data_IF_363982272467
#
_entry.id   IF_363982272467
#
_cell.length_a   1.000
_cell.length_b   1.000
_cell.length_c   1.000
_cell.angle_alpha   90.00
_cell.angle_beta   90.00
_cell.angle_gamma   90.00
#
_symmetry.space_group_name_H-M   'P 1'
#
loop_
_entity.id
_entity.type
_entity.pdbx_description
1 polymer ?
#
# COMPACT_ATOMS: atom_id res chain seq x y z
N UNK A 1 21.95 10.49 2.30
CA UNK A 1 23.21 10.47 2.12
C UNK A 1 23.99 9.89 2.82
N UNK A 2 23.73 8.45 3.27
CA UNK A 2 24.45 7.45 4.03
C UNK A 2 24.53 6.51 2.32
N UNK A 3 23.68 6.63 1.73
CA UNK A 3 23.99 5.51 0.58
C UNK A 3 25.23 6.57 -0.47
N UNK A 4 25.13 7.63 -1.10
CA UNK A 4 26.22 8.07 -1.92
C UNK A 4 27.31 8.61 -0.50
N UNK A 5 27.50 8.35 0.39
CA UNK A 5 28.68 8.63 0.82
C UNK A 5 28.96 7.33 0.69
N UNK A 6 28.90 6.18 0.47
CA UNK A 6 29.37 4.77 0.20
C UNK A 6 29.17 4.32 -1.41
N UNK A 7 29.43 5.17 -1.95
CA UNK A 7 29.35 5.35 -3.85
C UNK A 7 28.12 4.20 -4.03
N UNK A 8 27.07 4.02 -3.36
CA UNK A 8 26.10 3.01 -3.34
C UNK A 8 25.08 4.34 -4.24
N UNK A 9 23.77 3.88 -5.20
CA UNK A 9 22.46 4.35 -5.22
C UNK A 9 21.29 4.21 -4.78
N UNK A 10 20.35 5.06 -4.74
CA UNK A 10 19.39 4.67 -3.79
C UNK A 10 17.98 4.57 -4.65
N UNK A 11 17.95 3.54 -4.77
CA UNK A 11 15.96 2.91 -5.23
C UNK A 11 15.04 2.84 -4.19
N UNK A 12 14.18 3.63 -4.40
CA UNK A 12 12.59 3.55 -4.12
C UNK A 12 11.91 2.43 -4.34
N UNK A 13 11.42 1.57 -3.82
CA UNK A 13 10.29 0.82 -4.07
C UNK A 13 8.57 1.68 -3.60
N UNK A 14 8.57 2.35 -4.95
CA UNK A 14 7.57 3.47 -4.67
C UNK A 14 6.18 2.37 -5.06
N UNK A 15 5.88 1.34 -4.83
CA UNK A 15 4.73 1.12 -5.45
C UNK A 15 3.31 1.48 -4.65
N UNK A 16 3.37 1.93 -3.34
CA UNK A 16 2.46 2.91 -2.94
C UNK A 16 2.97 4.54 -2.92
N UNK A 17 4.26 5.07 -3.53
CA UNK A 17 4.23 6.23 -3.51
C UNK A 17 3.60 7.42 -3.17
N UNK A 18 2.08 7.18 -3.81
CA UNK A 18 0.90 7.72 -3.63
C UNK A 18 0.35 7.78 -2.47
N UNK A 19 0.13 7.35 -1.59
CA UNK A 19 -0.20 6.85 -0.07
C UNK A 19 0.70 7.55 0.98
N UNK A 20 2.04 7.22 0.46
CA UNK A 20 3.23 8.21 1.32
C UNK A 20 3.07 9.45 0.91
N UNK A 21 2.98 9.90 -0.13
CA UNK A 21 2.87 11.79 -0.37
C UNK A 21 1.77 11.96 0.77
N UNK A 22 0.40 11.67 0.22
CA UNK A 22 -0.94 12.22 0.23
C UNK A 22 -0.24 12.32 2.18
N UNK A 23 -0.13 11.12 2.84
CA UNK A 23 0.12 10.67 4.56
C UNK A 23 1.05 11.85 5.03
N UNK A 24 1.67 12.25 4.45
CA UNK A 24 3.15 13.25 5.44
C UNK A 24 3.00 14.13 4.42
N UNK A 25 1.37 14.73 3.95
CA UNK A 25 1.20 16.21 3.15
C UNK A 25 2.68 16.84 2.75
N UNK A 26 2.94 16.11 1.93
CA UNK A 26 4.54 15.94 0.97
C UNK A 26 4.01 16.04 -0.49
N UNK A 27 4.82 16.24 -1.56
CA UNK A 27 5.12 16.30 -2.27
C UNK A 27 5.95 15.02 -3.36
N UNK A 28 6.23 14.72 -4.58
CA UNK A 28 6.69 13.09 -5.03
C UNK A 28 8.37 14.22 -4.90
N UNK A 29 8.36 15.51 -4.96
CA UNK A 29 9.72 16.08 -5.40
C UNK A 29 10.59 16.50 -4.12
N UNK A 30 9.87 16.48 -3.05
CA UNK A 30 9.94 16.79 -1.26
C UNK A 30 10.40 15.00 -1.43
N UNK A 31 10.01 14.52 -1.42
CA UNK A 31 10.44 12.44 -0.90
C UNK A 31 10.97 12.08 -1.70
N UNK A 32 11.55 12.13 -3.00
CA UNK A 32 11.87 11.51 -3.92
C UNK A 32 13.47 12.14 -4.58
N UNK A 33 13.12 13.77 -5.34
CA UNK A 33 14.10 13.90 -5.54
C UNK A 33 14.88 15.56 -4.66
N UNK A 34 14.71 15.95 -3.65
CA UNK A 34 15.58 16.72 -2.68
C UNK A 34 15.72 15.39 -1.87
N UNK A 35 14.89 14.11 -1.92
CA UNK A 35 15.73 12.93 -0.75
C UNK A 35 17.25 12.52 -0.91
N UNK A 36 17.63 12.88 -2.90
CA UNK A 36 18.84 12.23 -3.52
C UNK A 36 18.10 10.60 -3.83
N UNK A 37 16.67 10.63 -4.28
CA UNK A 37 17.10 9.36 -4.87
C UNK A 37 16.78 9.17 -6.47
N UNK A 38 18.16 8.37 -6.95
CA UNK A 38 18.26 7.78 -8.00
C UNK A 38 17.59 7.11 -9.17
N UNK A 39 16.36 6.17 -8.26
CA UNK A 39 15.74 5.18 -9.48
C UNK A 39 14.70 5.23 -8.46
N UNK A 40 13.06 5.20 -8.55
CA UNK A 40 11.84 4.79 -8.14
C UNK A 40 11.28 4.06 -9.04
N UNK A 41 10.95 3.21 -8.84
CA UNK A 41 9.61 2.42 -9.15
C UNK A 41 8.49 2.72 -8.44
N UNK A 42 7.71 3.67 -9.50
CA UNK A 42 6.77 4.40 -9.04
C UNK A 42 5.41 3.20 -9.62
N UNK A 43 4.58 3.01 -8.58
CA UNK A 43 3.33 2.51 -8.91
C UNK A 43 2.09 2.62 -9.52
N UNK A 44 0.98 2.57 -10.22
CA UNK A 44 0.40 3.08 -10.46
C UNK A 44 -0.77 2.22 -10.20
N UNK A 45 -0.83 0.56 -10.56
CA UNK A 45 -1.87 -0.63 -10.34
C UNK A 45 -2.33 -0.62 -9.14
N UNK A 46 -1.58 -0.16 -8.12
CA UNK A 46 -2.35 -0.20 -7.05
C UNK A 46 -2.82 0.66 -5.96
N UNK A 47 -2.93 1.99 -6.59
CA UNK A 47 -3.98 3.18 -7.01
C UNK A 47 -4.79 3.39 -8.11
N UNK A 48 -5.37 2.55 -8.47
CA UNK A 48 -6.34 2.89 -9.44
C UNK A 48 -6.00 3.12 -11.48
N UNK A 49 -4.91 2.72 -11.65
CA UNK A 49 -5.05 1.83 -12.87
C UNK A 49 -4.66 0.67 -13.09
N UNK A 50 -5.32 0.54 -14.46
CA UNK A 50 -6.02 -0.95 -15.24
C UNK A 50 -4.29 -1.90 -14.48
N UNK A 51 -3.31 -1.96 -15.03
CA UNK A 51 -2.25 -1.68 -15.26
C UNK A 51 -0.75 -1.05 -15.81
N UNK A 52 0.31 -0.71 -14.71
CA UNK A 52 1.17 -0.12 -15.37
C UNK A 52 1.87 0.17 -14.10
N UNK A 53 3.27 0.01 -14.00
CA UNK A 53 4.53 0.89 -12.89
C UNK A 53 5.47 1.19 -14.15
N UNK A 54 6.13 2.84 -13.54
CA UNK A 54 7.19 3.44 -14.19
C UNK A 54 7.89 3.13 -13.21
N UNK A 55 9.40 2.94 -13.84
CA UNK A 55 10.49 3.09 -13.15
C UNK A 55 11.38 5.18 -13.67
N UNK A 56 11.56 5.61 -12.84
CA UNK A 56 11.68 6.83 -13.08
C UNK A 56 13.02 6.94 -12.52
N UNK A 57 14.05 7.43 -13.42
CA UNK A 57 15.24 7.37 -12.96
C UNK A 57 16.02 8.79 -13.32
N UNK A 58 16.73 9.08 -12.51
CA UNK A 58 17.38 10.68 -11.71
C UNK A 58 18.73 10.77 -12.39
N UNK A 59 18.60 9.36 -12.50
CA UNK A 59 20.41 9.29 -12.41
C UNK A 59 20.80 8.77 -14.20
N UNK A 60 21.28 9.42 -14.93
CA UNK A 60 21.27 8.50 -15.96
C UNK A 60 22.46 7.83 -16.47
N UNK A 61 23.66 7.34 -15.92
CA UNK A 61 24.02 6.27 -15.53
C UNK A 61 23.08 4.78 -15.47
N UNK A 62 22.37 4.98 -14.09
CA UNK A 62 21.92 4.07 -14.48
C UNK A 62 20.68 3.55 -15.77
N UNK A 63 20.56 4.61 -15.87
CA UNK A 63 18.92 4.35 -17.36
C UNK A 63 19.73 4.43 -18.48
N UNK A 64 20.68 4.00 -18.72
CA UNK A 64 21.54 4.53 -20.46
C UNK A 64 21.06 3.60 -20.99
N UNK A 65 20.94 2.15 -20.57
CA UNK A 65 20.60 0.63 -21.02
C UNK A 65 19.04 0.68 -20.64
N UNK A 66 18.20 1.10 -20.01
CA UNK A 66 16.88 0.88 -19.52
C UNK A 66 15.87 -0.02 -21.12
N UNK A 67 15.79 0.76 -22.03
CA UNK A 67 15.03 0.36 -22.86
C UNK A 67 15.43 -1.26 -23.82
N UNK A 68 16.75 -1.43 -23.51
CA UNK A 68 16.98 -2.95 -23.96
C UNK A 68 16.94 -3.73 -22.52
N UNK A 69 17.12 -3.29 -21.23
CA UNK A 69 16.65 -4.18 -20.09
C UNK A 69 15.21 -4.35 -20.04
N UNK A 70 14.42 -3.49 -20.22
CA UNK A 70 12.95 -3.68 -20.78
C UNK A 70 12.54 -4.38 -21.67
N UNK A 71 13.53 -4.45 -22.86
CA UNK A 71 13.42 -5.63 -24.03
C UNK A 71 13.48 -7.08 -23.30
N UNK A 72 14.12 -7.11 -22.75
CA UNK A 72 14.86 -8.28 -22.41
C UNK A 72 14.05 -9.14 -21.53
N UNK A 73 13.63 -8.19 -20.22
CA UNK A 73 12.85 -8.67 -19.36
C UNK A 73 11.45 -8.53 -19.47
N UNK A 74 11.14 -8.91 -20.92
CA UNK A 74 9.83 -8.71 -21.04
C UNK A 74 8.66 -7.79 -20.89
N UNK A 75 8.96 -6.61 -20.47
CA UNK A 75 8.27 -5.90 -20.08
C UNK A 75 8.23 -4.44 -20.83
N UNK A 76 8.18 -5.20 -22.65
CA UNK A 76 8.05 -4.79 -23.59
C UNK A 76 6.65 -5.17 -23.87
N UNK A 77 5.30 -4.72 -23.94
CA UNK A 77 4.47 -5.19 -24.78
C UNK A 77 4.06 -4.83 -25.79
N UNK A 78 3.87 -5.41 -26.99
CA UNK A 78 3.11 -4.69 -28.30
C UNK A 78 1.60 -3.58 -27.76
N UNK A 79 1.69 -2.23 -28.49
CA UNK A 79 0.99 -1.39 -28.10
C UNK A 79 1.09 -0.90 -26.87
N UNK A 80 2.42 -0.87 -26.12
CA UNK A 80 2.69 -0.27 -24.67
C UNK A 80 2.14 1.30 -24.46
N UNK A 81 1.51 2.04 -25.83
CA UNK A 81 0.69 3.37 -25.88
C UNK A 81 -0.36 3.11 -24.89
N UNK A 82 -1.47 2.04 -24.72
CA UNK A 82 -2.51 1.85 -23.67
C UNK A 82 -2.30 1.73 -22.27
N UNK A 83 -1.05 1.63 -22.26
CA UNK A 83 -0.69 1.19 -20.77
C UNK A 83 -0.04 2.62 -20.46
N UNK A 84 0.88 3.53 -21.02
CA UNK A 84 1.21 4.73 -20.67
C UNK A 84 0.80 5.73 -21.04
N UNK A 85 -0.98 5.80 -21.54
CA UNK A 85 -1.66 6.80 -21.83
C UNK A 85 -2.38 6.50 -20.35
N UNK A 86 -2.17 5.76 -19.68
CA UNK A 86 -3.17 5.60 -18.36
C UNK A 86 -2.33 6.80 -17.51
N UNK A 87 -1.27 6.89 -17.40
CA UNK A 87 -0.46 7.58 -16.43
C UNK A 87 -1.16 9.18 -16.58
N UNK A 88 -1.13 9.59 -17.85
CA UNK A 88 -1.94 11.17 -18.62
C UNK A 88 -2.87 11.50 -17.38
N UNK A 89 -4.75 11.08 -17.34
CA UNK A 89 -5.15 11.53 -16.70
C UNK A 89 -4.71 11.22 -14.81
N UNK A 90 -4.07 10.05 -14.67
CA UNK A 90 -3.73 9.49 -13.01
C UNK A 90 -3.10 10.85 -12.67
N UNK A 91 -2.19 11.77 -13.50
CA UNK A 91 -1.32 12.67 -12.87
C UNK A 91 -2.25 13.39 -12.92
N UNK A 92 -2.31 13.99 -14.20
CA UNK A 92 -2.36 15.06 -14.27
C UNK A 92 -4.57 15.83 -14.02
N UNK A 93 -5.06 14.74 -13.76
CA UNK A 93 -6.02 14.80 -12.95
C UNK A 93 -6.40 14.47 -11.79
N UNK A 94 -5.03 13.92 -10.91
CA UNK A 94 -4.70 14.26 -9.72
C UNK A 94 -5.51 13.09 -8.71
N UNK A 95 -5.75 11.87 -9.95
CA UNK A 95 -6.75 10.96 -9.65
C UNK A 95 -5.71 9.98 -8.78
N UNK A 96 -4.21 10.00 -8.80
CA UNK A 96 -3.39 9.03 -8.00
C UNK A 96 -3.49 9.83 -6.16
N UNK A 97 -3.70 11.14 -6.21
CA UNK A 97 -3.98 11.80 -4.95
C UNK A 97 -5.41 11.41 -4.34
N UNK A 98 -6.22 11.34 -4.86
CA UNK A 98 -8.13 11.05 -4.60
C UNK A 98 -8.17 9.97 -4.21
N UNK A 99 -7.27 8.77 -4.72
CA UNK A 99 -7.79 7.42 -4.43
C UNK A 99 -6.42 6.91 -3.10
N UNK A 100 -5.45 7.40 -3.22
CA UNK A 100 -4.48 7.54 -1.72
C UNK A 100 -5.11 8.30 -0.99
N UNK A 101 -5.72 9.17 -0.96
CA UNK A 101 -6.57 9.99 -0.02
C UNK A 101 -7.83 9.21 1.10
N UNK A 102 -8.04 8.42 -0.53
CA UNK A 102 -9.53 7.42 0.12
C UNK A 102 -8.71 6.33 0.96
N UNK A 103 -7.85 5.71 -0.13
CA UNK A 103 -7.71 4.45 0.91
C UNK A 103 -6.96 4.87 2.21
N UNK A 104 -6.16 5.82 2.58
CA UNK A 104 -5.41 6.37 3.91
C UNK A 104 -6.37 6.13 4.69
N UNK A 105 -7.53 7.18 4.26
CA UNK A 105 -8.85 7.33 5.25
C UNK A 105 -9.32 6.15 5.71
N UNK A 106 -9.59 5.20 5.31
CA UNK A 106 -9.99 3.78 4.85
C UNK A 106 -9.75 2.89 6.29
N UNK A 107 -7.89 3.14 6.24
CA UNK A 107 -7.20 2.32 7.11
C UNK A 107 -7.27 3.11 8.11
N UNK A 108 -7.37 4.64 8.26
CA UNK A 108 -7.38 5.34 9.65
C UNK A 108 -9.13 4.84 10.34
N UNK A 109 -9.99 4.82 9.32
CA UNK A 109 -11.35 4.70 9.89
C UNK A 109 -11.13 2.77 10.65
N UNK A 110 -10.65 1.93 9.80
CA UNK A 110 -10.48 0.54 10.18
C UNK A 110 -9.81 0.43 11.64
N UNK A 111 -8.20 1.27 11.86
CA UNK A 111 -8.03 1.60 13.01
C UNK A 111 -8.55 1.78 14.17
N UNK A 112 -9.30 3.13 14.60
CA UNK A 112 -10.07 3.86 15.08
C UNK A 112 -10.98 3.09 15.43
N UNK A 113 -11.64 2.02 14.76
CA UNK A 113 -12.70 1.16 15.08
C UNK A 113 -12.17 -0.07 16.27
N UNK A 114 -10.77 -0.75 15.38
CA UNK A 114 -10.01 -1.81 16.26
C UNK A 114 -9.62 -1.49 17.31
N UNK A 115 -9.39 -0.25 17.35
CA UNK A 115 -9.14 0.56 18.65
C UNK A 115 -9.67 0.41 20.12
N UNK A 116 -11.09 0.07 19.61
CA UNK A 116 -12.36 0.06 20.74
C UNK A 116 -12.24 -1.76 21.11
N UNK A 117 -11.60 -2.79 20.52
CA UNK A 117 -11.51 -4.13 21.04
C UNK A 117 -10.28 -4.25 21.79
N UNK A 118 -10.74 -4.89 22.98
CA UNK A 118 -9.46 -4.88 24.11
C UNK A 118 -8.44 -5.81 23.75
N UNK A 119 -8.50 -7.01 22.82
CA UNK A 119 -8.09 -8.04 22.58
C UNK A 119 -7.23 -7.78 21.38
N UNK A 120 -7.70 -6.45 20.35
CA UNK A 120 -6.67 -6.10 19.51
C UNK A 120 -5.57 -4.80 19.71
N UNK A 121 -4.44 -5.10 19.55
CA UNK A 121 -3.06 -4.46 19.44
C UNK A 121 -2.99 -3.65 17.89
N UNK A 122 -3.17 -2.78 18.13
CA UNK A 122 -2.33 -2.21 16.19
C UNK A 122 -0.93 -1.98 16.62
N UNK A 123 -0.16 -3.04 16.06
CA UNK A 123 1.48 -2.67 16.18
C UNK A 123 2.22 -1.50 15.30
N UNK A 124 1.84 -0.61 14.37
CA UNK A 124 2.09 0.21 13.52
C UNK A 124 1.46 1.47 13.59
N UNK A 125 2.21 2.81 14.00
CA UNK A 125 1.63 4.06 13.24
C UNK A 125 1.48 4.41 12.07
N UNK A 126 0.81 3.41 11.32
CA UNK A 126 0.57 3.72 9.89
C UNK A 126 -0.23 4.95 10.02
N UNK A 127 0.18 5.66 8.98
CA UNK A 127 -0.33 6.91 8.20
C UNK A 127 -0.87 6.77 6.98
N UNK A 128 -0.36 5.78 6.25
CA UNK A 128 -0.85 4.76 4.85
C UNK A 128 -2.33 4.12 5.39
N UNK A 129 -1.86 3.57 3.76
CA UNK A 129 -3.52 1.72 3.74
C UNK A 129 -2.74 1.10 4.37
N UNK A 130 -1.67 0.92 5.30
CA UNK A 130 -1.24 -0.51 5.67
C UNK A 130 -1.53 -0.42 7.23
N UNK A 131 -2.24 -1.45 7.68
CA UNK A 131 -2.37 -1.76 9.34
C UNK A 131 -1.71 -2.97 9.70
N UNK A 132 -0.71 -3.11 10.72
CA UNK A 132 -0.23 -4.64 11.00
C UNK A 132 -1.13 -4.53 12.60
N UNK A 133 -1.43 -5.31 12.56
CA UNK A 133 -2.81 -5.27 13.75
C UNK A 133 -2.74 -7.08 14.68
N UNK A 134 -2.19 -6.89 15.56
CA UNK A 134 -2.01 -8.08 16.60
C UNK A 134 -3.53 -8.79 17.01
N UNK A 135 -3.82 -9.75 17.15
CA UNK A 135 -5.00 -10.09 17.28
C UNK A 135 -5.49 -11.69 18.03
N UNK A 136 -6.29 -12.09 18.32
CA UNK A 136 -6.45 -13.31 18.90
C UNK A 136 -6.49 -14.75 18.06
N UNK A 137 -5.65 -15.47 18.43
CA UNK A 137 -5.54 -16.94 17.30
C UNK A 137 -6.87 -17.43 16.98
N UNK A 138 -8.01 -17.70 17.75
CA UNK A 138 -9.18 -18.27 17.78
C UNK A 138 -9.80 -17.21 16.71
N UNK A 139 -9.08 -15.58 16.15
CA UNK A 139 -10.28 -14.98 15.06
C UNK A 139 -9.46 -15.38 13.94
N UNK A 140 -8.58 -16.33 13.43
CA UNK A 140 -8.29 -16.40 12.06
C UNK A 140 -9.04 -17.20 11.72
N UNK A 141 -9.19 -18.25 11.88
CA UNK A 141 -9.99 -19.16 11.10
C UNK A 141 -11.13 -18.56 10.28
N UNK A 142 -12.39 -17.88 11.48
CA UNK A 142 -13.24 -17.69 10.54
C UNK A 142 -13.49 -15.97 10.06
N UNK A 143 -11.82 -15.15 10.18
CA UNK A 143 -11.88 -14.16 9.14
C UNK A 143 -10.83 -14.76 7.97
N UNK A 144 -10.49 -15.74 7.86
CA UNK A 144 -9.37 -16.20 6.52
C UNK A 144 -11.20 -16.32 5.94
N UNK A 145 -12.11 -17.06 6.65
CA UNK A 145 -13.20 -17.39 5.21
C UNK A 145 -13.78 -16.58 5.06
N UNK A 146 -13.89 -15.41 5.69
CA UNK A 146 -14.71 -13.92 4.65
C UNK A 146 -13.83 -13.38 4.13
N UNK A 147 -12.44 -13.06 5.16
CA UNK A 147 -11.11 -11.76 4.05
C UNK A 147 -10.05 -12.68 4.27
N UNK A 148 -9.05 -13.05 3.20
CA UNK A 148 -8.43 -13.61 2.99
C UNK A 148 -7.14 -12.89 2.99
N UNK A 149 -7.18 -12.43 4.56
CA UNK A 149 -5.62 -11.67 5.08
C UNK A 149 -4.29 -12.45 5.61
N UNK A 150 -3.36 -11.61 5.67
CA UNK A 150 -1.94 -12.12 5.59
C UNK A 150 -1.72 -12.05 6.88
N UNK A 151 -1.03 -13.32 7.65
CA UNK A 151 -0.62 -13.44 8.94
C UNK A 151 0.91 -12.88 8.33
N UNK A 152 1.43 -11.88 8.91
CA UNK A 152 2.70 -11.51 8.68
C UNK A 152 4.00 -11.72 9.89
N UNK A 153 3.22 -12.15 10.90
CA UNK A 153 4.28 -12.51 12.09
C UNK A 153 3.38 -13.90 12.69
N UNK A 154 3.83 -15.28 12.74
CA UNK A 154 2.82 -16.26 13.23
C UNK A 154 3.03 -16.38 14.77
N UNK A 155 4.43 -16.02 14.89
CA UNK A 155 4.43 -15.93 16.52
C UNK A 155 3.73 -15.07 17.76
N UNK A 156 3.58 -13.57 17.13
CA UNK A 156 2.75 -12.79 17.56
C UNK A 156 1.24 -12.52 17.35
N UNK A 157 0.85 -13.45 16.11
CA UNK A 157 -0.22 -13.62 15.56
C UNK A 157 -0.46 -11.82 15.11
N UNK A 158 0.31 -11.61 14.26
CA UNK A 158 -0.10 -10.22 13.63
C UNK A 158 -0.27 -10.15 12.14
N UNK A 159 -2.02 -9.75 11.91
CA UNK A 159 -2.07 -9.66 10.46
C UNK A 159 -2.04 -8.50 9.82
N UNK A 160 -1.67 -8.66 8.45
CA UNK A 160 -1.79 -7.49 7.62
C UNK A 160 -2.77 -7.13 6.94
N UNK A 161 -3.91 -5.88 7.25
CA UNK A 161 -4.34 -5.20 6.50
C UNK A 161 -4.72 -4.46 5.47
N UNK A 162 -5.06 -3.81 4.23
CA UNK A 162 -4.81 -3.19 3.46
C UNK A 162 -6.40 -2.70 2.84
N UNK A 163 -5.86 -1.47 2.64
CA UNK A 163 -6.82 -1.13 2.50
C UNK A 163 -6.33 -0.30 0.42
N UNK A 164 -7.88 -0.42 -0.44
CA UNK A 164 -7.50 -0.02 -1.59
C UNK A 164 -8.21 1.07 -1.74
N UNK A 165 -7.85 1.36 -3.28
CA UNK A 165 -8.18 3.01 -3.88
C UNK A 165 -9.81 2.70 -4.33
N UNK A 166 -10.46 1.48 -4.24
CA UNK A 166 -11.63 1.60 -4.29
C UNK A 166 -12.37 0.83 -3.35
N UNK A 167 -11.63 1.20 -2.07
CA UNK A 167 -12.51 0.20 -0.72
C UNK A 167 -13.53 1.65 -0.34
N UNK A 168 -14.80 0.73 0.21
CA UNK A 168 -16.02 1.47 0.53
C UNK A 168 -16.40 1.98 1.86
N UNK A 169 -17.25 2.51 2.55
CA UNK A 169 -17.38 2.71 3.61
C UNK A 169 -18.23 1.34 4.38
N UNK A 170 -19.07 1.02 3.18
CA UNK A 170 -19.79 -0.39 3.49
C UNK A 170 -18.72 -1.68 3.86
N UNK A 171 -17.69 -2.00 2.88
CA UNK A 171 -16.90 -2.43 3.10
C UNK A 171 -16.19 -2.32 4.55
N UNK A 172 -15.88 -1.18 4.92
CA UNK A 172 -15.23 -1.14 6.09
C UNK A 172 -16.04 -1.85 7.41
N UNK A 173 -17.49 -1.45 6.84
CA UNK A 173 -18.73 -1.30 8.46
C UNK A 173 -18.66 -2.99 8.65
N UNK A 174 -18.96 -3.71 7.44
CA UNK A 174 -18.96 -5.17 7.12
C UNK A 174 -17.69 -5.81 7.86
N UNK A 175 -16.22 -5.41 7.59
CA UNK A 175 -15.44 -5.86 7.89
C UNK A 175 -15.46 -5.06 10.01
N UNK A 176 -15.60 -4.98 10.09
CA UNK A 176 -15.41 -4.10 12.04
C UNK A 176 -17.01 -5.05 12.55
N UNK A 177 -18.39 -5.01 11.70
CA UNK A 177 -18.87 -5.46 12.35
C UNK A 177 -19.11 -7.37 12.38
N UNK A 178 -18.16 -7.89 11.46
CA UNK A 178 -17.88 -9.05 11.28
C UNK A 178 -16.83 -9.60 12.45
N UNK A 179 -16.06 -8.71 13.18
CA UNK A 179 -14.90 -8.75 13.85
C UNK A 179 -15.79 -8.76 15.19
N UNK A 180 -16.56 -7.85 15.12
CA UNK A 180 -17.72 -7.82 16.54
C UNK A 180 -18.10 -9.02 16.74
N UNK A 181 -18.69 -9.73 15.59
CA UNK A 181 -19.69 -11.18 15.51
C UNK A 181 -18.69 -12.23 15.71
N UNK A 182 -17.34 -12.02 15.61
CA UNK A 182 -16.50 -13.50 16.03
C UNK A 182 -15.82 -13.32 17.71
N UNK A 183 -16.04 -11.77 17.77
CA UNK A 183 -15.73 -11.55 19.43
C UNK A 183 -16.45 -12.12 20.51
N UNK A 184 -18.16 -11.82 19.99
CA UNK A 184 -18.90 -12.37 20.54
C UNK A 184 -19.33 -13.76 20.27
N UNK A 185 -18.91 -14.48 19.58
CA UNK A 185 -19.13 -15.98 19.13
C UNK A 185 -18.01 -16.88 20.62
N UNK A 186 -16.99 -16.20 21.12
CA UNK A 186 -15.72 -16.18 21.91
C UNK A 186 -16.09 -16.30 23.11
N UNK A 187 -17.37 -15.13 23.14
CA UNK A 187 -17.58 -14.73 24.50
C UNK A 187 -18.73 -15.97 25.29
N UNK A 188 -19.17 -16.15 24.31
CA UNK A 188 -20.70 -17.64 23.81
C UNK A 188 -19.98 -18.97 24.46
N UNK A 189 -19.08 -19.34 23.99
CA UNK A 189 -18.40 -20.88 24.55
C UNK A 189 -17.90 -20.79 25.80
N UNK A 190 -17.35 -19.57 26.31
CA UNK A 190 -16.73 -19.26 27.93
C UNK A 190 -17.98 -19.20 28.96
N UNK A 191 -18.97 -19.81 28.74
CA UNK A 191 -20.18 -19.81 29.67
C UNK A 191 -20.90 -21.17 30.22
#
# INVERSE_FOLDING_TARGET
DFAHANDMFLHVDGARISNGVVALDSSFKEMITDTGVDLLSFGGTKNGMMIGEAIVSFNKEISKNFKYIRKQGMQLISKMRFVSAQFIPYLEEEIWKKNAINSNNKARFIKEKLEKFSQVEIINESLGNILFVKIPRSWNEPLQRKYPLYVTDERENIIRIVTSFDTTEEDVRDFIDYIGEIRQSETSFHR
#
